data_IF_755112328537
#
_entry.id   IF_755112328537
#
_cell.length_a   1.000
_cell.length_b   1.000
_cell.length_c   1.000
_cell.angle_alpha   90.00
_cell.angle_beta   90.00
_cell.angle_gamma   90.00
#
_symmetry.space_group_name_H-M   'P 1'
#
loop_
_entity.id
_entity.type
_entity.pdbx_description
1 polymer ?
#
# COMPACT_ATOMS: atom_id res chain seq x y z
N UNK A 1 5.52 41.18 -77.24
CA UNK A 1 6.24 39.40 -76.56
C UNK A 1 6.23 39.83 -74.92
N UNK A 2 5.47 41.16 -74.33
CA UNK A 2 5.84 41.25 -73.15
C UNK A 2 4.62 40.92 -72.06
N UNK A 3 3.23 40.28 -72.30
CA UNK A 3 2.24 39.25 -71.53
C UNK A 3 2.75 38.04 -71.07
N UNK A 4 3.55 37.36 -72.43
CA UNK A 4 3.62 35.79 -71.86
C UNK A 4 4.80 35.98 -71.01
N UNK A 5 5.75 36.97 -70.63
CA UNK A 5 7.10 36.87 -69.48
C UNK A 5 6.60 37.26 -68.59
N UNK A 6 5.62 37.93 -68.09
CA UNK A 6 4.78 38.59 -67.11
C UNK A 6 3.82 37.31 -66.36
N UNK A 7 3.22 36.52 -67.53
CA UNK A 7 2.31 35.60 -66.80
C UNK A 7 3.60 34.15 -66.27
N UNK A 8 4.52 34.41 -67.03
CA UNK A 8 5.80 32.76 -66.86
C UNK A 8 6.30 33.43 -65.15
N UNK A 9 6.41 34.63 -64.94
CA UNK A 9 7.19 35.08 -63.63
C UNK A 9 6.03 35.07 -62.50
N UNK A 10 4.82 35.70 -63.10
CA UNK A 10 3.91 35.12 -61.72
C UNK A 10 2.76 34.09 -61.40
N UNK A 11 3.70 32.57 -62.58
CA UNK A 11 3.55 31.42 -61.96
C UNK A 11 4.33 31.16 -61.41
N UNK A 12 5.75 31.58 -61.65
CA UNK A 12 7.03 30.80 -60.81
C UNK A 12 6.65 31.29 -59.34
N UNK A 13 6.37 32.86 -59.04
CA UNK A 13 6.12 33.38 -57.64
C UNK A 13 4.85 32.54 -56.92
N UNK A 14 3.82 32.10 -57.79
CA UNK A 14 2.93 31.50 -57.29
C UNK A 14 3.19 30.11 -56.68
N UNK A 15 3.98 29.44 -57.20
CA UNK A 15 4.33 28.17 -57.01
C UNK A 15 5.48 28.22 -55.90
N UNK A 16 6.09 28.64 -55.73
CA UNK A 16 7.24 28.90 -54.74
C UNK A 16 6.47 29.56 -53.40
N UNK A 17 5.61 30.81 -53.32
CA UNK A 17 4.76 31.06 -52.33
C UNK A 17 3.95 29.94 -51.87
N UNK A 18 3.47 28.83 -52.43
CA UNK A 18 2.57 26.99 -52.51
C UNK A 18 3.62 26.36 -51.25
N UNK A 19 4.76 26.12 -52.03
CA UNK A 19 5.90 25.31 -51.28
C UNK A 19 5.79 25.88 -50.00
N UNK A 20 6.29 27.18 -49.97
CA UNK A 20 6.61 28.05 -48.54
C UNK A 20 5.40 27.79 -47.24
N UNK A 21 4.30 28.05 -47.53
CA UNK A 21 3.32 27.56 -46.98
C UNK A 21 3.44 26.29 -46.59
N UNK A 22 3.46 25.08 -47.41
CA UNK A 22 3.46 23.79 -47.13
C UNK A 22 4.45 23.35 -46.06
N UNK A 23 5.84 24.54 -46.68
CA UNK A 23 6.75 23.69 -44.90
C UNK A 23 6.95 24.08 -44.17
N UNK A 24 5.80 25.75 -44.18
CA UNK A 24 5.34 26.03 -42.65
C UNK A 24 4.60 25.40 -41.82
N UNK A 25 3.34 24.92 -42.76
CA UNK A 25 2.13 24.09 -42.10
C UNK A 25 3.28 22.34 -41.79
N UNK A 26 3.61 22.13 -42.60
CA UNK A 26 4.44 21.37 -41.75
C UNK A 26 5.14 21.14 -40.21
N UNK A 27 6.15 22.51 -40.41
CA UNK A 27 6.95 22.65 -39.49
C UNK A 27 5.81 23.32 -37.84
N UNK A 28 4.64 23.69 -38.38
CA UNK A 28 3.50 23.95 -37.77
C UNK A 28 2.92 22.80 -36.68
N UNK A 29 2.72 21.84 -37.76
CA UNK A 29 2.45 20.24 -37.44
C UNK A 29 3.54 19.37 -36.47
N UNK A 30 4.68 19.93 -36.65
CA UNK A 30 5.66 18.86 -35.76
C UNK A 30 5.85 20.23 -34.36
N UNK A 31 5.50 21.10 -34.12
CA UNK A 31 5.70 22.10 -33.20
C UNK A 31 4.21 21.80 -32.39
N UNK A 32 3.39 21.42 -32.80
CA UNK A 32 2.28 21.16 -32.05
C UNK A 32 2.24 19.54 -31.36
N UNK A 33 2.76 18.51 -32.19
CA UNK A 33 3.25 17.30 -31.38
C UNK A 33 3.97 17.47 -30.52
N UNK A 34 5.43 18.50 -30.73
CA UNK A 34 6.23 18.57 -29.40
C UNK A 34 5.72 19.33 -28.76
N UNK A 35 4.67 20.09 -28.56
CA UNK A 35 4.24 20.93 -27.67
C UNK A 35 4.31 20.60 -25.88
N UNK A 36 4.86 20.83 -25.16
CA UNK A 36 4.10 20.23 -23.68
C UNK A 36 3.14 20.23 -23.60
N UNK A 37 1.96 19.94 -24.38
CA UNK A 37 0.47 20.23 -23.93
C UNK A 37 0.40 18.40 -24.03
N UNK A 38 0.93 18.00 -25.64
CA UNK A 38 0.94 17.00 -26.32
C UNK A 38 1.75 16.10 -25.18
N UNK A 39 2.85 16.18 -24.86
CA UNK A 39 3.60 15.18 -23.97
C UNK A 39 2.83 15.24 -22.68
N UNK A 40 2.40 16.44 -22.11
CA UNK A 40 1.37 16.20 -20.71
C UNK A 40 0.38 15.14 -20.48
N UNK A 41 -0.56 15.50 -21.72
CA UNK A 41 -1.92 14.12 -22.33
C UNK A 41 -0.98 12.65 -22.19
N UNK A 42 0.14 12.53 -22.80
CA UNK A 42 0.91 11.60 -23.02
C UNK A 42 1.26 10.52 -21.40
N UNK A 43 2.02 11.79 -20.77
CA UNK A 43 2.28 11.66 -19.28
C UNK A 43 0.95 10.89 -18.46
N UNK A 44 -0.25 11.53 -18.74
CA UNK A 44 -1.51 11.36 -18.09
C UNK A 44 -1.93 10.16 -17.92
N UNK A 45 -1.69 10.09 -19.86
CA UNK A 45 -2.12 8.28 -20.15
C UNK A 45 -1.41 7.47 -19.74
N UNK A 46 -0.31 7.74 -19.68
CA UNK A 46 0.76 6.58 -19.31
C UNK A 46 0.81 6.44 -17.51
N UNK A 47 0.71 7.36 -17.15
CA UNK A 47 -0.11 7.33 -15.43
C UNK A 47 -1.04 6.57 -14.93
N UNK A 48 -2.12 7.19 -15.93
CA UNK A 48 -3.53 6.13 -15.36
C UNK A 48 -3.39 5.17 -15.92
N UNK A 49 -2.26 4.59 -17.07
CA UNK A 49 -2.11 3.10 -17.43
C UNK A 49 -1.63 2.38 -16.08
N UNK A 50 -0.19 2.69 -16.10
CA UNK A 50 0.41 2.15 -14.62
C UNK A 50 -0.50 2.17 -13.42
N UNK A 51 -0.93 3.06 -13.16
CA UNK A 51 -2.09 2.82 -11.91
C UNK A 51 -3.11 1.99 -12.36
N UNK A 52 -3.68 1.59 -13.52
CA UNK A 52 -4.54 0.78 -13.48
C UNK A 52 -4.24 -0.55 -13.93
N UNK A 53 -3.21 -0.63 -13.73
CA UNK A 53 -2.10 -1.88 -14.26
C UNK A 53 -1.50 -2.63 -12.72
N UNK A 54 -1.14 -1.34 -11.95
CA UNK A 54 -1.28 -1.73 -10.37
C UNK A 54 -2.13 -1.93 -9.55
N UNK A 55 -3.72 -1.84 -9.82
CA UNK A 55 -4.81 -1.96 -9.61
C UNK A 55 -5.20 -3.41 -9.73
N UNK A 56 -4.85 -4.03 -10.75
CA UNK A 56 -4.91 -5.29 -11.07
C UNK A 56 -4.31 -6.53 -10.59
N UNK A 57 -2.96 -5.75 -10.50
CA UNK A 57 -1.94 -6.60 -9.59
C UNK A 57 -1.98 -7.03 -8.71
N UNK A 58 -2.63 -6.02 -7.69
CA UNK A 58 -2.96 -5.35 -6.57
C UNK A 58 -4.20 -6.82 -6.31
N UNK A 59 -5.32 -6.62 -6.76
CA UNK A 59 -6.32 -7.59 -6.78
C UNK A 59 -6.21 -8.97 -7.46
N UNK A 60 -5.02 -9.34 -8.28
CA UNK A 60 -4.40 -10.32 -8.45
C UNK A 60 -3.49 -11.13 -7.08
N UNK A 61 -3.07 -10.28 -6.21
CA UNK A 61 -2.69 -10.53 -5.54
C UNK A 61 -2.91 -10.89 -3.88
N UNK A 62 -3.79 -9.77 -3.85
CA UNK A 62 -5.07 -10.24 -2.80
C UNK A 62 -5.77 -11.63 -2.76
N UNK A 63 -6.09 -11.99 -4.06
CA UNK A 63 -6.54 -13.46 -4.56
C UNK A 63 -5.94 -14.33 -4.26
N UNK A 64 -4.41 -14.18 -4.50
CA UNK A 64 -3.63 -15.11 -4.43
C UNK A 64 -2.82 -15.32 -2.98
N UNK A 65 -2.79 -14.09 -2.39
CA UNK A 65 -2.90 -14.54 -0.73
C UNK A 65 -3.49 -15.22 0.34
N UNK A 66 -4.91 -14.73 -0.46
CA UNK A 66 -6.60 -15.16 0.34
C UNK A 66 -6.12 -16.77 -0.06
N UNK A 67 -5.85 -17.13 -0.83
CA UNK A 67 -5.40 -18.83 -1.19
C UNK A 67 -4.34 -19.04 -0.44
N UNK A 68 -3.34 -18.41 -0.49
CA UNK A 68 -2.12 -18.72 0.27
C UNK A 68 -2.59 -18.85 2.10
N UNK A 69 -3.18 -18.32 2.39
CA UNK A 69 -3.36 -17.95 3.69
C UNK A 69 -4.13 -19.05 4.23
N UNK A 70 -5.22 -19.30 3.48
CA UNK A 70 -6.11 -20.65 3.66
C UNK A 70 -5.53 -21.75 3.81
N UNK A 71 -4.32 -22.29 3.23
CA UNK A 71 -3.00 -23.55 3.55
C UNK A 71 -2.54 -22.97 4.58
N UNK A 72 -2.60 -22.48 5.45
CA UNK A 72 -1.50 -22.12 6.37
C UNK A 72 -2.62 -22.04 7.54
N UNK A 73 -1.84 -22.61 8.46
CA UNK A 73 -2.22 -22.80 9.88
C UNK A 73 -1.02 -21.66 10.78
N UNK A 74 -1.86 -21.54 11.99
CA UNK A 74 -1.20 -21.10 13.36
C UNK A 74 -2.12 -19.92 13.72
N UNK A 75 -2.00 -19.62 14.71
CA UNK A 75 -2.66 -18.08 15.13
C UNK A 75 -1.83 -16.95 14.84
N UNK A 76 -2.38 -15.78 14.72
CA UNK A 76 -1.16 -14.48 14.46
C UNK A 76 -1.70 -13.69 15.65
N UNK A 77 -0.85 -12.56 16.33
CA UNK A 77 -0.73 -11.38 16.97
C UNK A 77 0.33 -10.47 16.69
N UNK A 78 -0.63 -9.40 16.56
CA UNK A 78 0.21 -8.18 16.04
C UNK A 78 1.15 -8.53 14.43
N UNK A 79 0.99 -9.22 13.51
CA UNK A 79 1.55 -9.72 12.53
C UNK A 79 2.56 -10.91 13.21
N UNK A 80 2.75 -11.52 13.91
CA UNK A 80 3.25 -12.37 14.54
C UNK A 80 2.52 -13.35 14.36
N UNK A 81 3.59 -15.23 14.61
CA UNK A 81 3.12 -16.01 14.98
C UNK A 81 3.19 -15.96 16.58
N UNK A 82 2.27 -16.62 17.19
CA UNK A 82 1.56 -16.96 18.51
C UNK A 82 1.35 -18.66 18.70
N UNK A 83 2.16 -18.49 19.89
CA UNK A 83 1.40 -19.97 20.51
C UNK A 83 0.68 -20.13 21.44
N UNK A 84 -0.28 -18.95 21.84
CA UNK A 84 -0.92 -18.65 22.58
C UNK A 84 -2.40 -19.01 21.78
N UNK A 85 -3.35 -19.31 22.80
CA UNK A 85 -4.68 -19.71 22.05
C UNK A 85 -5.37 -18.66 23.11
N UNK A 86 -6.39 -18.73 22.30
CA UNK A 86 -8.05 -17.87 23.42
C UNK A 86 -7.91 -17.91 24.84
N UNK A 87 -7.31 -19.09 24.79
CA UNK A 87 -7.63 -19.50 26.57
C UNK A 87 -6.68 -18.72 27.31
N UNK A 88 -5.20 -18.97 26.58
CA UNK A 88 -4.09 -18.53 26.84
C UNK A 88 -4.61 -16.87 27.04
N UNK A 89 -4.66 -16.24 26.48
CA UNK A 89 -4.61 -14.70 26.49
C UNK A 89 -5.91 -14.24 27.93
N UNK A 90 -6.96 -15.02 27.75
CA UNK A 90 -8.11 -14.95 29.19
C UNK A 90 -6.72 -15.02 30.44
N UNK A 91 -6.64 -16.14 30.63
CA UNK A 91 -6.17 -17.04 31.57
C UNK A 91 -4.81 -16.31 32.06
N UNK A 92 -3.90 -15.27 31.06
CA UNK A 92 -3.38 -14.52 31.58
C UNK A 92 -3.49 -12.93 32.28
N UNK A 93 -4.67 -12.44 31.10
CA UNK A 93 -5.10 -11.66 31.95
C UNK A 93 -6.09 -11.21 33.01
N UNK A 94 -6.76 -12.71 33.58
CA UNK A 94 -7.28 -12.86 34.87
C UNK A 94 -6.35 -12.45 36.08
N UNK A 95 -4.93 -13.59 35.33
CA UNK A 95 -3.70 -14.08 36.32
C UNK A 95 -2.97 -12.76 36.93
N UNK A 96 -2.57 -11.57 35.55
CA UNK A 96 -2.31 -10.41 36.18
C UNK A 96 -3.17 -9.30 36.49
N UNK A 97 -4.49 -8.98 36.17
CA UNK A 97 -5.55 -8.14 37.27
C UNK A 97 -5.88 -8.60 38.19
N UNK A 98 -5.01 -10.01 38.72
CA UNK A 98 -5.35 -10.43 40.17
C UNK A 98 -4.00 -10.28 41.22
N UNK A 99 -3.33 -9.92 40.48
CA UNK A 99 -2.01 -9.31 41.48
C UNK A 99 -2.37 -7.69 41.86
N UNK A 100 -1.27 -7.29 42.33
CA UNK A 100 -1.47 -5.89 43.12
C UNK A 100 -1.32 -4.81 42.22
N UNK A 101 -1.66 -3.40 41.90
CA UNK A 101 -0.94 -2.40 41.04
C UNK A 101 0.39 -2.52 41.19
N UNK A 102 0.99 -2.36 42.29
CA UNK A 102 2.71 -2.35 42.43
C UNK A 102 3.08 -3.52 41.71
N UNK A 103 2.61 -4.39 42.04
CA UNK A 103 3.44 -5.54 41.31
C UNK A 103 2.93 -5.59 40.06
N UNK A 104 2.23 -4.97 39.43
CA UNK A 104 1.80 -5.20 37.70
C UNK A 104 2.77 -4.12 37.20
N UNK A 105 2.98 -2.59 37.86
CA UNK A 105 3.63 -2.10 37.56
C UNK A 105 5.07 -1.52 37.47
N UNK A 106 5.66 -2.69 38.27
CA UNK A 106 7.24 -3.19 38.15
C UNK A 106 8.31 -3.28 36.71
N UNK A 107 9.33 -2.75 36.60
CA UNK A 107 10.08 -2.45 35.39
C UNK A 107 10.54 -3.82 34.98
N UNK A 108 10.52 -5.03 35.40
CA UNK A 108 10.57 -5.96 35.16
C UNK A 108 9.30 -7.26 34.75
N UNK A 109 8.54 -6.52 35.17
CA UNK A 109 6.97 -7.47 34.41
C UNK A 109 7.20 -7.31 33.05
N UNK A 110 7.12 -8.11 32.39
CA UNK A 110 7.27 -8.36 30.62
C UNK A 110 6.41 -9.93 30.42
N UNK A 111 5.99 -9.68 29.59
CA UNK A 111 5.00 -10.81 28.72
C UNK A 111 5.49 -11.02 26.96
N UNK A 112 5.72 -12.25 26.38
CA UNK A 112 5.66 -12.08 25.12
C UNK A 112 4.85 -12.34 24.52
N UNK A 113 3.49 -13.01 24.71
CA UNK A 113 2.35 -13.51 24.67
C UNK A 113 2.23 -14.74 23.23
N UNK A 114 3.68 -15.29 23.48
CA UNK A 114 3.42 -16.79 22.88
C UNK A 114 4.75 -16.06 21.30
N UNK A 115 4.50 -14.68 21.04
CA UNK A 115 5.78 -14.07 20.26
C UNK A 115 7.06 -13.87 20.43
N UNK A 116 7.65 -13.06 19.15
CA UNK A 116 8.93 -13.12 19.95
C UNK A 116 9.32 -11.58 20.37
N UNK A 117 8.19 -10.73 20.25
CA UNK A 117 8.36 -8.81 20.61
C UNK A 117 7.62 -9.35 22.44
N UNK A 118 8.49 -8.35 23.22
CA UNK A 118 7.83 -8.78 24.49
C UNK A 118 7.12 -7.29 24.82
N UNK A 119 6.13 -6.89 25.73
CA UNK A 119 6.34 -5.84 26.25
C UNK A 119 6.09 -6.09 27.45
N UNK A 120 6.97 -4.40 27.53
CA UNK A 120 7.48 -4.42 29.53
C UNK A 120 7.19 -3.73 29.82
N UNK A 121 6.45 -3.42 31.39
CA UNK A 121 5.92 -2.21 31.75
C UNK A 121 7.55 -1.34 32.30
N UNK A 122 6.80 0.06 32.37
CA UNK A 122 8.06 0.77 33.15
C UNK A 122 7.40 1.28 34.31
N UNK A 123 7.83 1.18 35.11
CA UNK A 123 7.58 2.41 36.48
C UNK A 123 8.32 3.43 36.22
N UNK A 124 9.56 3.47 35.75
CA UNK A 124 10.30 4.77 35.76
C UNK A 124 9.51 5.61 34.70
N UNK A 125 8.90 5.20 33.55
CA UNK A 125 8.45 5.98 32.62
C UNK A 125 7.20 5.96 32.83
N UNK A 126 6.63 5.29 33.66
CA UNK A 126 5.37 5.31 33.64
C UNK A 126 4.47 4.64 32.69
N UNK A 127 4.73 3.58 31.79
CA UNK A 127 4.25 2.84 30.60
C UNK A 127 4.26 1.62 31.14
N UNK A 128 2.72 1.59 30.59
CA UNK A 128 2.05 0.01 31.83
C UNK A 128 1.28 -0.36 30.55
N UNK A 129 1.75 -1.18 29.18
CA UNK A 129 1.25 -1.90 28.16
C UNK A 129 0.66 -2.97 28.42
N UNK A 130 1.21 -4.09 29.43
CA UNK A 130 0.43 -5.16 29.95
C UNK A 130 -1.08 -4.70 30.61
N UNK A 131 -1.06 -3.58 31.41
CA UNK A 131 -2.31 -3.34 31.94
C UNK A 131 -3.36 -2.59 30.93
N UNK A 132 -2.91 -2.20 29.50
CA UNK A 132 -4.14 -2.08 29.14
C UNK A 132 -4.66 -3.09 28.02
N UNK A 133 -3.41 -4.12 27.16
CA UNK A 133 -3.61 -5.30 27.14
C UNK A 133 -4.43 -6.32 28.53
N UNK A 134 -4.39 -6.34 29.22
CA UNK A 134 -4.93 -7.35 30.30
C UNK A 134 -6.34 -6.44 30.40
N UNK A 135 -6.52 -5.49 30.64
CA UNK A 135 -7.87 -4.29 31.01
C UNK A 135 -8.56 -4.92 29.13
N UNK A 136 -8.17 -4.56 28.03
CA UNK A 136 -8.62 -4.81 27.17
C UNK A 136 -9.17 -6.06 26.57
N UNK A 137 -8.73 -7.52 27.48
CA UNK A 137 -8.99 -9.18 27.19
C UNK A 137 -10.29 -9.46 28.00
N UNK A 138 -10.20 -8.45 29.20
CA UNK A 138 -11.28 -8.26 30.31
C UNK A 138 -12.37 -7.64 29.66
N UNK A 139 -12.06 -6.59 28.51
CA UNK A 139 -13.68 -6.07 28.68
C UNK A 139 -14.18 -6.82 27.07
N UNK A 140 -13.09 -7.11 26.16
CA UNK A 140 -13.40 -7.44 24.90
C UNK A 140 -13.44 -9.45 24.47
N UNK A 141 -13.02 -9.58 25.41
CA UNK A 141 -12.57 -11.23 25.50
C UNK A 141 -11.12 -11.57 24.87
N UNK A 142 -10.20 -10.76 24.18
CA UNK A 142 -9.22 -11.30 23.22
C UNK A 142 -8.56 -9.46 22.76
N UNK A 143 -7.54 -9.70 23.02
CA UNK A 143 -6.54 -8.69 23.08
C UNK A 143 -6.88 -7.89 21.04
N UNK A 144 -6.90 -6.75 20.63
CA UNK A 144 -6.99 -6.34 19.57
C UNK A 144 -5.68 -6.87 18.70
N UNK A 145 -5.79 -7.57 17.28
CA UNK A 145 -4.53 -7.81 16.78
C UNK A 145 -4.29 -9.50 16.85
N UNK A 146 -5.06 -9.94 17.72
CA UNK A 146 -5.30 -11.76 17.85
C UNK A 146 -5.71 -12.15 16.90
N UNK A 147 -5.66 -13.23 16.50
CA UNK A 147 -6.57 -13.82 15.09
C UNK A 147 -5.90 -15.32 15.02
N UNK A 148 -7.37 -16.27 15.48
CA UNK A 148 -6.89 -17.72 15.76
C UNK A 148 -6.28 -18.31 14.66
N UNK A 149 -6.83 -17.96 13.25
CA UNK A 149 -6.26 -18.04 11.59
C UNK A 149 -5.21 -16.94 11.20
N UNK A 150 -4.52 -17.48 10.62
CA UNK A 150 -3.65 -16.78 9.20
C UNK A 150 -4.64 -16.34 8.03
N UNK A 151 -5.86 -17.56 7.64
CA UNK A 151 -6.84 -16.87 6.64
C UNK A 151 -7.99 -15.76 7.28
N UNK A 152 -7.98 -16.07 8.89
CA UNK A 152 -8.86 -14.67 9.23
C UNK A 152 -8.27 -13.05 9.39
N UNK A 153 -6.65 -13.91 9.44
CA UNK A 153 -5.60 -12.38 9.74
C UNK A 153 -5.78 -11.88 8.24
N UNK A 154 -5.60 -12.33 7.32
CA UNK A 154 -5.07 -12.63 5.80
C UNK A 154 -6.66 -11.36 5.28
N UNK A 155 -7.43 -12.10 5.65
CA UNK A 155 -9.37 -11.71 5.53
C UNK A 155 -9.31 -10.18 5.96
N UNK A 156 -8.87 -9.77 6.83
CA UNK A 156 -8.65 -8.81 7.54
C UNK A 156 -7.52 -7.38 6.68
N UNK A 157 -6.80 -7.91 6.50
CA UNK A 157 -5.57 -8.14 5.94
C UNK A 157 -5.36 -8.05 4.33
N UNK A 158 -5.84 -7.76 3.09
CA UNK A 158 -6.10 -8.75 2.49
C UNK A 158 -4.79 -8.49 1.18
N UNK A 159 -4.44 -7.12 1.21
CA UNK A 159 -3.04 -6.73 0.62
C UNK A 159 -1.80 -7.82 1.07
N UNK A 160 -1.74 -7.96 2.66
CA UNK A 160 -0.99 -8.67 2.91
C UNK A 160 -0.43 -9.83 2.74
N UNK A 161 1.00 -10.00 2.23
CA UNK A 161 1.67 -11.10 2.07
C UNK A 161 1.40 -12.15 3.12
N UNK A 162 0.88 -13.36 3.28
CA UNK A 162 0.73 -14.30 4.65
C UNK A 162 2.18 -14.69 5.15
N UNK A 163 3.39 -14.86 3.75
CA UNK A 163 4.84 -15.14 3.83
C UNK A 163 5.22 -13.74 5.07
N UNK A 164 5.08 -12.97 5.27
CA UNK A 164 5.81 -12.12 5.86
C UNK A 164 4.96 -11.59 7.05
N UNK A 165 4.29 -12.63 7.76
CA UNK A 165 4.33 -13.16 9.08
C UNK A 165 5.58 -13.56 9.90
N UNK A 166 5.50 -12.44 10.58
CA UNK A 166 7.03 -12.75 11.56
C UNK A 166 6.89 -13.84 12.19
N UNK A 167 8.11 -15.00 12.20
CA UNK A 167 8.59 -15.86 13.20
C UNK A 167 9.06 -15.84 14.46
#
# INVERSE_FOLDING_TARGET
MEKIKQNKIWITILVIGIIVIGILLAMLHQQKQNSPEAQSSSYVSSAKASSASTSVQDKNNEKAYAKKAAKMKGHVYNEEYTTWTKADFQNWSAKYLAMSESDRHKDSVSEKFGTKTAYTNSSTDMIYPLDDIANEIKQKGLPTGYYETIKSFNKEHPGFNPDDIKK
#
